data_IF_284684963140
#
_entry.id   IF_284684963140
#
_cell.length_a   1.000
_cell.length_b   1.000
_cell.length_c   1.000
_cell.angle_alpha   90.00
_cell.angle_beta   90.00
_cell.angle_gamma   90.00
#
_symmetry.space_group_name_H-M   'P 1'
#
loop_
_entity.id
_entity.type
_entity.pdbx_description
1 polymer ?
#
# COMPACT_ATOMS: atom_id res chain seq x y z
N UNK A 1 0.18 37.77 18.01
CA UNK A 1 0.76 36.86 17.83
C UNK A 1 -0.11 35.79 18.04
N UNK A 2 -0.11 34.83 16.41
CA UNK A 2 -0.75 33.86 16.99
C UNK A 2 -0.09 32.73 17.90
N UNK A 3 -0.98 31.64 18.93
CA UNK A 3 -0.70 31.14 20.29
C UNK A 3 0.33 30.61 19.84
N UNK A 4 1.78 30.25 20.48
CA UNK A 4 2.63 29.62 20.40
C UNK A 4 1.80 27.87 20.41
N UNK A 5 2.11 27.44 19.46
CA UNK A 5 1.35 26.13 19.74
C UNK A 5 2.37 24.51 20.28
N UNK A 6 1.49 24.33 21.32
CA UNK A 6 2.35 22.75 21.57
C UNK A 6 2.47 21.78 21.32
N UNK A 7 3.43 21.01 21.01
CA UNK A 7 3.26 19.13 20.50
C UNK A 7 3.08 18.62 21.41
N UNK A 8 1.40 17.82 20.94
CA UNK A 8 1.49 16.84 21.66
C UNK A 8 1.63 15.64 21.39
N UNK A 9 2.11 15.19 20.15
CA UNK A 9 2.43 13.61 19.66
C UNK A 9 4.01 14.02 18.52
N UNK A 10 4.64 13.36 18.11
CA UNK A 10 5.21 13.32 17.14
C UNK A 10 5.82 11.94 16.62
N UNK A 11 5.93 12.09 15.22
CA UNK A 11 6.66 10.77 14.68
C UNK A 11 7.70 11.36 14.29
N UNK A 12 9.10 11.00 14.30
CA UNK A 12 10.27 11.25 13.77
C UNK A 12 10.71 11.45 12.75
N UNK A 13 10.87 12.83 11.85
CA UNK A 13 10.73 12.90 10.66
C UNK A 13 10.00 12.47 9.76
N UNK A 14 8.73 12.89 9.84
CA UNK A 14 7.24 12.68 9.25
C UNK A 14 6.34 13.36 9.52
N UNK A 15 5.80 13.58 11.13
CA UNK A 15 4.80 14.26 11.58
C UNK A 15 4.76 14.71 12.58
N UNK A 16 4.33 15.77 13.07
CA UNK A 16 3.94 16.46 14.19
C UNK A 16 2.53 16.94 14.41
N UNK A 17 1.74 16.43 15.83
CA UNK A 17 0.81 16.51 15.98
C UNK A 17 0.53 17.65 17.13
N UNK A 18 -0.10 18.99 16.72
CA UNK A 18 -0.38 20.00 18.28
C UNK A 18 -1.52 19.72 19.07
N UNK A 19 -1.56 20.35 20.30
CA UNK A 19 -2.30 20.53 20.97
C UNK A 19 -4.01 20.92 20.54
N UNK A 20 -3.71 21.61 19.52
CA UNK A 20 -4.77 22.36 19.03
C UNK A 20 -5.87 21.58 17.75
N UNK A 21 -4.83 20.31 17.35
CA UNK A 21 -5.44 19.62 16.78
C UNK A 21 -4.68 19.46 15.02
N UNK A 22 -3.85 20.01 15.15
CA UNK A 22 -3.55 20.71 13.48
C UNK A 22 -1.93 19.54 13.94
N UNK A 23 -1.89 19.38 12.75
CA UNK A 23 -0.77 18.24 12.17
C UNK A 23 -0.29 18.44 11.03
N UNK A 24 1.13 18.73 11.33
CA UNK A 24 2.09 18.67 10.18
C UNK A 24 3.27 17.64 9.48
N UNK A 25 3.22 17.62 8.65
CA UNK A 25 3.79 16.59 7.54
C UNK A 25 4.93 16.87 7.11
N UNK A 26 5.22 17.95 7.20
CA UNK A 26 6.62 18.32 6.67
C UNK A 26 7.77 17.38 7.31
N UNK A 27 8.55 16.55 6.41
CA UNK A 27 9.60 16.09 6.43
C UNK A 27 11.12 16.80 7.01
N UNK A 28 11.24 16.73 8.05
CA UNK A 28 12.28 16.65 9.18
C UNK A 28 13.52 16.01 9.31
N UNK A 29 13.45 14.60 8.98
CA UNK A 29 14.33 13.76 8.88
C UNK A 29 15.23 14.21 8.03
N UNK A 30 16.19 13.05 7.67
CA UNK A 30 17.61 13.41 6.95
C UNK A 30 17.24 14.15 5.84
N UNK A 31 18.39 15.21 5.13
CA UNK A 31 17.40 16.12 4.10
C UNK A 31 17.97 15.49 2.71
N UNK A 32 18.88 14.50 2.54
CA UNK A 32 19.31 13.31 1.56
C UNK A 32 17.28 12.76 1.23
N UNK A 33 16.94 12.94 1.79
CA UNK A 33 16.00 11.61 1.64
C UNK A 33 14.37 12.57 1.44
N UNK A 34 14.44 13.80 1.43
CA UNK A 34 13.33 14.46 1.56
C UNK A 34 12.44 14.82 0.02
N UNK A 35 13.35 14.41 -1.21
CA UNK A 35 12.83 14.50 -2.52
C UNK A 35 11.76 12.90 -2.65
N UNK A 36 12.03 12.20 -1.48
CA UNK A 36 11.20 10.94 -2.13
C UNK A 36 9.75 10.82 -1.17
N UNK A 37 9.54 12.27 -0.76
CA UNK A 37 7.68 12.28 -0.40
C UNK A 37 7.75 13.34 -0.95
N UNK A 38 8.49 14.20 -2.14
CA UNK A 38 7.74 15.47 -2.94
C UNK A 38 7.01 14.89 -4.14
N UNK A 39 5.64 15.47 -3.79
CA UNK A 39 4.72 15.25 -4.75
C UNK A 39 5.15 15.08 -6.61
N UNK A 40 4.64 14.42 -7.37
CA UNK A 40 5.21 14.57 -9.00
C UNK A 40 3.65 14.83 -9.44
N UNK A 41 3.78 15.85 -10.54
CA UNK A 41 2.65 16.21 -10.88
C UNK A 41 1.71 15.01 -11.67
N UNK A 42 1.35 15.09 -12.29
CA UNK A 42 0.57 13.60 -13.50
C UNK A 42 1.40 14.11 -14.72
N UNK A 43 1.28 13.51 -15.44
CA UNK A 43 1.70 13.91 -16.87
C UNK A 43 0.83 13.32 -18.07
N UNK A 44 0.57 13.57 -19.19
CA UNK A 44 -0.59 12.97 -19.44
C UNK A 44 0.58 12.24 -20.87
N UNK A 45 2.18 12.72 -21.68
CA UNK A 45 3.11 12.76 -22.17
C UNK A 45 3.40 11.07 -21.42
N UNK A 46 3.85 9.86 -22.44
CA UNK A 46 4.36 8.84 -22.02
C UNK A 46 5.90 9.08 -21.41
N UNK A 47 6.38 9.59 -20.24
CA UNK A 47 7.30 9.38 -19.53
C UNK A 47 8.35 8.05 -18.80
N UNK A 48 9.22 7.42 -19.36
CA UNK A 48 9.59 6.11 -19.11
C UNK A 48 8.59 5.30 -19.47
N UNK A 49 7.66 4.94 -20.28
CA UNK A 49 7.09 4.15 -20.97
C UNK A 49 5.72 4.28 -20.35
N UNK A 50 4.97 5.48 -19.42
CA UNK A 50 4.29 5.21 -18.66
C UNK A 50 3.36 6.57 -18.83
N UNK A 51 2.48 7.47 -18.74
CA UNK A 51 1.38 8.48 -18.30
C UNK A 51 0.67 7.98 -17.06
N UNK A 52 0.63 9.50 -16.79
CA UNK A 52 -0.12 9.60 -14.99
C UNK A 52 -1.26 10.46 -15.04
N UNK A 53 -2.25 10.01 -14.65
CA UNK A 53 -3.75 10.52 -14.20
C UNK A 53 -4.11 11.06 -13.25
N UNK A 54 -4.21 12.27 -12.36
CA UNK A 54 -5.40 12.38 -11.62
C UNK A 54 -6.99 12.55 -11.66
N UNK A 55 -7.83 11.40 -11.13
CA UNK A 55 -9.28 11.20 -11.09
C UNK A 55 -10.12 10.99 -9.76
N UNK A 56 -11.20 12.45 -9.68
CA UNK A 56 -11.99 12.23 -9.05
C UNK A 56 -12.80 10.87 -9.31
N UNK A 57 -12.87 9.93 -7.95
CA UNK A 57 -13.94 9.58 -8.20
C UNK A 57 -14.80 9.46 -7.36
N UNK A 58 -15.08 10.38 -6.17
CA UNK A 58 -16.21 10.57 -5.84
C UNK A 58 -16.13 12.05 -5.26
N UNK A 59 -16.62 12.93 -6.19
CA UNK A 59 -16.73 14.44 -5.95
C UNK A 59 -16.75 14.80 -4.79
N UNK A 60 -17.91 14.39 -3.90
CA UNK A 60 -18.82 14.76 -2.83
C UNK A 60 -17.80 14.52 -1.29
N UNK A 61 -17.08 13.55 -1.54
CA UNK A 61 -15.44 12.99 -0.58
C UNK A 61 -14.46 13.44 -0.76
N UNK A 62 -14.14 13.82 -1.94
CA UNK A 62 -12.60 14.23 -2.31
C UNK A 62 -11.50 13.20 -2.49
N UNK A 63 -12.75 11.96 -2.76
CA UNK A 63 -11.73 10.56 -2.82
C UNK A 63 -11.03 10.56 -4.54
N UNK A 64 -9.99 10.68 -4.78
CA UNK A 64 -9.12 10.46 -5.70
C UNK A 64 -8.49 9.56 -5.70
N UNK A 65 -8.06 8.96 -7.04
CA UNK A 65 -6.59 8.03 -7.74
C UNK A 65 -6.01 9.06 -8.62
N UNK A 66 -4.49 8.34 -8.66
CA UNK A 66 -3.39 8.49 -9.20
C UNK A 66 -3.29 7.30 -10.18
N UNK A 67 -3.55 7.59 -11.68
CA UNK A 67 -3.86 6.55 -12.59
C UNK A 67 -2.10 6.54 -13.16
N UNK A 68 -1.59 5.17 -13.50
CA UNK A 68 -0.42 4.93 -13.74
C UNK A 68 -0.36 4.13 -15.48
N UNK A 69 -0.70 4.71 -16.77
CA UNK A 69 -1.08 4.23 -18.00
C UNK A 69 -0.05 3.57 -18.71
N UNK A 70 0.41 2.53 -18.60
CA UNK A 70 1.75 2.26 -19.60
C UNK A 70 1.16 2.15 -21.24
N UNK A 71 2.20 2.46 -21.63
CA UNK A 71 2.72 2.59 -23.58
C UNK A 71 2.26 1.42 -23.94
N UNK A 72 0.99 0.89 -24.53
CA UNK A 72 0.29 -0.50 -25.24
C UNK A 72 -0.32 -0.27 -26.40
N UNK A 73 -0.16 -0.96 -27.31
CA UNK A 73 -0.77 -1.19 -28.60
C UNK A 73 -2.55 -1.01 -27.84
N UNK A 74 -2.91 -0.17 -28.89
CA UNK A 74 -4.55 0.01 -28.63
C UNK A 74 -5.66 -1.61 -28.72
N UNK A 75 -4.92 -2.66 -29.00
CA UNK A 75 -5.77 -4.18 -28.78
C UNK A 75 -5.35 -4.84 -28.00
N UNK A 76 -4.02 -3.98 -26.95
CA UNK A 76 -3.89 -4.91 -25.59
C UNK A 76 -5.00 -4.58 -24.59
N UNK A 77 -5.37 -5.49 -23.77
CA UNK A 77 -6.16 -5.21 -22.73
C UNK A 77 -5.47 -5.84 -21.59
N UNK A 78 -5.01 -4.87 -20.19
CA UNK A 78 -4.12 -4.68 -19.58
C UNK A 78 -4.65 -5.31 -17.93
N UNK A 79 -3.98 -6.20 -17.36
CA UNK A 79 -4.61 -6.26 -15.98
C UNK A 79 -4.67 -5.19 -14.97
N UNK A 80 -5.71 -4.49 -14.22
CA UNK A 80 -6.07 -3.36 -13.29
C UNK A 80 -5.02 -3.77 -11.89
N UNK A 81 -4.25 -3.00 -11.22
CA UNK A 81 -3.66 -2.97 -9.86
C UNK A 81 -4.33 -2.04 -9.26
N UNK A 82 -5.17 -1.90 -8.22
CA UNK A 82 -5.47 -1.51 -6.86
C UNK A 82 -4.32 -1.14 -5.92
N UNK A 83 -3.63 0.25 -5.81
CA UNK A 83 -2.30 0.39 -5.01
C UNK A 83 -3.03 1.31 -3.74
N UNK A 84 -2.85 0.59 -2.41
CA UNK A 84 -2.64 1.05 -1.03
C UNK A 84 -1.62 1.53 -0.35
N UNK A 85 -1.13 2.82 -0.38
CA UNK A 85 0.19 3.38 0.06
C UNK A 85 0.35 3.13 1.17
N UNK A 86 1.20 3.08 2.04
CA UNK A 86 1.79 2.66 3.58
C UNK A 86 2.28 4.02 3.95
N UNK A 87 3.20 4.04 4.89
CA UNK A 87 3.01 5.25 6.00
C UNK A 87 2.22 5.46 7.34
N UNK A 88 2.19 3.51 7.97
CA UNK A 88 1.71 3.52 8.99
C UNK A 88 0.15 4.18 9.29
N UNK A 89 -0.80 4.65 8.32
CA UNK A 89 -2.27 5.37 8.23
C UNK A 89 -1.90 6.80 8.52
N UNK A 90 -1.18 7.08 8.42
CA UNK A 90 -0.86 9.00 9.22
C UNK A 90 -0.12 9.83 7.78
N UNK A 91 0.56 8.64 7.01
CA UNK A 91 2.01 10.01 5.96
C UNK A 91 1.49 9.57 5.07
N UNK A 92 1.94 9.68 3.98
CA UNK A 92 2.16 9.46 2.44
C UNK A 92 1.08 9.77 1.52
N UNK A 93 1.35 9.82 0.23
CA UNK A 93 0.53 10.08 -0.79
C UNK A 93 0.41 9.30 -2.09
N UNK A 94 -0.83 9.40 -2.86
CA UNK A 94 -0.38 8.83 -3.88
C UNK A 94 0.89 9.01 -5.04
N UNK A 95 0.97 10.32 -4.76
CA UNK A 95 1.66 11.08 -5.89
C UNK A 95 3.45 11.11 -5.14
N UNK A 96 3.75 10.68 -4.16
CA UNK A 96 5.07 10.97 -3.73
C UNK A 96 5.83 10.05 -4.71
N UNK A 97 7.17 11.16 -4.91
CA UNK A 97 7.97 10.29 -5.62
C UNK A 97 8.57 9.03 -5.46
N UNK A 98 8.54 8.29 -3.96
CA UNK A 98 8.70 6.88 -3.97
C UNK A 98 8.08 6.38 -4.98
N UNK A 99 6.62 6.28 -4.59
CA UNK A 99 5.70 5.74 -5.09
C UNK A 99 5.50 5.69 -6.79
N UNK A 100 5.87 7.03 -7.23
CA UNK A 100 5.58 7.43 -8.89
C UNK A 100 6.66 6.33 -9.28
N UNK A 101 8.21 6.36 -8.91
CA UNK A 101 8.96 5.44 -9.53
C UNK A 101 8.60 4.25 -9.41
N UNK A 102 8.33 3.65 -8.21
CA UNK A 102 8.09 2.24 -7.98
C UNK A 102 6.82 1.85 -8.99
N UNK A 103 6.06 2.31 -9.00
CA UNK A 103 4.75 2.34 -9.76
C UNK A 103 5.07 2.38 -11.37
N UNK A 104 5.59 3.62 -11.14
CA UNK A 104 5.95 3.68 -12.62
C UNK A 104 6.74 2.17 -13.46
N UNK A 105 7.52 2.06 -12.75
CA UNK A 105 8.50 0.78 -13.02
C UNK A 105 7.89 -0.44 -12.86
N UNK A 106 6.68 -0.78 -12.05
CA UNK A 106 5.57 -2.03 -12.01
C UNK A 106 4.65 -1.71 -13.34
N UNK A 107 4.12 -0.93 -13.56
CA UNK A 107 3.27 -0.33 -14.61
C UNK A 107 3.97 -1.41 -15.82
N UNK A 108 5.24 -0.71 -16.22
CA UNK A 108 5.35 -1.06 -17.55
C UNK A 108 6.17 -2.73 -17.46
N UNK A 109 6.39 -2.79 -16.28
CA UNK A 109 7.07 -4.30 -15.83
C UNK A 109 5.54 -5.21 -16.31
N UNK A 110 5.13 -4.94 -15.45
CA UNK A 110 4.16 -5.83 -15.39
C UNK A 110 2.98 -6.09 -16.98
N UNK A 111 3.00 -4.82 -16.96
CA UNK A 111 2.02 -4.26 -18.14
C UNK A 111 1.22 -4.38 -17.55
N UNK A 112 0.44 -3.80 -16.58
CA UNK A 112 -0.57 -3.59 -16.02
C UNK A 112 -1.20 -1.70 -15.65
N UNK A 113 -2.26 -1.47 -15.83
CA UNK A 113 -2.89 -0.57 -14.97
C UNK A 113 -2.84 -0.23 -13.92
N UNK A 114 -1.71 0.19 -12.86
CA UNK A 114 -2.57 0.59 -11.31
C UNK A 114 -2.78 2.29 -11.26
N UNK A 115 -3.42 1.53 -10.08
CA UNK A 115 -4.73 2.93 -9.64
C UNK A 115 -4.05 2.66 -8.35
N UNK A 116 -3.55 3.96 -7.89
CA UNK A 116 -2.80 4.19 -6.60
C UNK A 116 -4.07 5.17 -5.68
N UNK A 117 -5.19 4.88 -4.75
CA UNK A 117 -5.60 5.31 -4.34
C UNK A 117 -5.14 6.63 -3.51
N UNK A 118 -5.52 7.87 -2.91
CA UNK A 118 -5.11 9.43 -2.16
C UNK A 118 -6.04 8.50 -0.76
N UNK A 119 -5.46 8.33 0.12
CA UNK A 119 -6.12 7.14 1.75
C UNK A 119 -6.16 9.23 2.26
N UNK A 120 -7.32 9.07 3.20
CA UNK A 120 -7.34 9.83 4.22
C UNK A 120 -6.34 9.29 5.43
N UNK A 121 -6.03 10.39 6.18
CA UNK A 121 -4.79 9.98 7.28
C UNK A 121 -5.06 10.54 8.06
N UNK A 122 -4.80 9.86 9.04
CA UNK A 122 -5.03 9.83 10.90
C UNK A 122 -3.71 10.66 11.25
N UNK A 123 -3.79 11.93 12.36
CA UNK A 123 -5.01 11.41 13.15
C UNK A 123 -6.37 11.88 12.89
N UNK A 124 -6.25 12.68 11.90
CA UNK A 124 -7.46 13.33 11.19
C UNK A 124 -8.69 12.37 11.23
N UNK A 125 -8.58 11.45 10.29
CA UNK A 125 -9.32 10.27 9.53
C UNK A 125 -8.32 8.90 10.12
N UNK A 126 -8.83 8.58 11.37
CA UNK A 126 -8.38 7.33 12.30
C UNK A 126 -8.90 6.11 11.34
N UNK A 127 -8.54 5.01 11.51
CA UNK A 127 -9.15 3.51 11.17
C UNK A 127 -10.13 3.83 11.60
N UNK A 128 -11.67 3.26 10.65
CA UNK A 128 -11.36 2.27 9.41
C UNK A 128 -11.28 3.53 7.55
N UNK A 129 -11.33 4.56 8.00
CA UNK A 129 -11.19 5.50 7.29
C UNK A 129 -10.32 5.38 5.76
N UNK A 130 -9.32 4.89 6.31
CA UNK A 130 -8.42 4.80 5.23
C UNK A 130 -8.86 3.00 4.53
N UNK A 131 -9.31 2.54 5.28
CA UNK A 131 -10.07 0.88 4.71
C UNK A 131 -11.37 1.50 3.60
N UNK A 132 -12.05 2.29 4.38
CA UNK A 132 -13.45 2.89 3.55
C UNK A 132 -12.45 3.43 2.12
N UNK A 133 -12.10 4.21 1.90
CA UNK A 133 -11.51 4.81 0.85
C UNK A 133 -11.04 3.61 -0.11
N UNK A 134 -10.39 2.49 0.23
CA UNK A 134 -9.92 1.49 -0.46
C UNK A 134 -10.90 1.18 -1.19
N UNK A 135 -11.97 0.40 -0.29
CA UNK A 135 -12.65 -0.38 -0.56
C UNK A 135 -13.81 0.75 -1.61
N UNK A 136 -13.69 1.68 -1.11
CA UNK A 136 -14.60 2.81 -2.41
C UNK A 136 -14.37 2.38 -3.80
N UNK A 137 -12.41 2.78 -3.83
CA UNK A 137 -12.03 2.85 -4.76
C UNK A 137 -12.08 1.40 -5.54
N UNK A 138 -12.50 -0.08 -5.06
CA UNK A 138 -12.70 -1.26 -5.35
C UNK A 138 -14.50 -1.29 -6.23
N UNK A 139 -15.18 -0.43 -5.32
CA UNK A 139 -16.63 -0.66 -5.98
C UNK A 139 -16.77 0.92 -6.94
N UNK A 140 -16.37 1.61 -6.64
CA UNK A 140 -16.10 2.64 -8.28
C UNK A 140 -15.49 1.76 -9.61
N UNK A 141 -14.07 0.81 -8.93
CA UNK A 141 -13.91 0.30 -10.24
C UNK A 141 -14.57 -0.51 -10.63
N UNK A 142 -15.74 -1.52 -9.89
CA UNK A 142 -16.85 -1.85 -10.17
C UNK A 142 -17.87 -1.58 -11.10
N UNK A 143 -18.12 -0.36 -10.90
CA UNK A 143 -19.24 0.53 -10.87
C UNK A 143 -18.36 0.74 -13.11
N UNK A 144 -17.35 1.24 -12.76
CA UNK A 144 -16.37 1.30 -14.03
C UNK A 144 -16.99 0.36 -15.22
N UNK A 145 -16.72 -1.20 -14.80
CA UNK A 145 -16.87 -2.29 -15.35
C UNK A 145 -18.25 -2.71 -15.76
N UNK A 146 -19.39 -2.12 -15.13
CA UNK A 146 -20.32 -2.05 -15.10
C UNK A 146 -20.97 -0.85 -16.62
N UNK A 147 -20.52 0.49 -16.58
CA UNK A 147 -20.72 1.35 -16.91
C UNK A 147 -19.63 2.26 -17.78
N UNK A 148 -18.91 1.54 -18.67
CA UNK A 148 -17.72 1.88 -19.37
C UNK A 148 -17.98 2.80 -20.44
N UNK A 149 -19.08 3.95 -20.32
CA UNK A 149 -19.30 4.76 -20.85
C UNK A 149 -18.12 5.58 -20.02
N UNK A 150 -17.74 5.75 -18.84
CA UNK A 150 -17.43 6.97 -17.66
C UNK A 150 -15.54 6.49 -17.83
N UNK A 151 -14.78 7.16 -18.43
CA UNK A 151 -14.12 7.18 -18.62
C UNK A 151 -13.58 5.89 -19.48
N UNK A 152 -13.61 6.05 -20.92
CA UNK A 152 -13.60 5.49 -21.74
C UNK A 152 -11.78 4.80 -22.50
N UNK A 153 -11.13 5.41 -21.84
CA UNK A 153 -9.88 4.98 -22.24
C UNK A 153 -9.35 3.77 -21.05
N UNK A 154 -10.00 3.52 -19.62
CA UNK A 154 -9.68 2.69 -18.94
C UNK A 154 -10.59 1.16 -19.00
N UNK A 155 -11.96 1.38 -19.86
CA UNK A 155 -12.76 1.06 -20.20
C UNK A 155 -12.47 0.05 -21.54
N UNK A 156 -11.74 0.66 -22.18
CA UNK A 156 -11.15 -0.16 -23.46
C UNK A 156 -9.98 -1.04 -23.50
N UNK A 157 -8.74 -0.39 -21.76
CA UNK A 157 -8.00 -0.98 -22.33
C UNK A 157 -7.26 -1.77 -20.56
N UNK A 158 -8.76 -1.60 -19.58
CA UNK A 158 -8.62 -2.59 -18.49
C UNK A 158 -9.03 -4.18 -18.54
N UNK A 159 -8.86 -4.86 -18.08
CA UNK A 159 -9.16 -6.76 -17.85
C UNK A 159 -9.41 -6.78 -16.39
N UNK A 160 -10.95 -6.04 -16.48
CA UNK A 160 -11.67 -6.05 -15.16
C UNK A 160 -12.36 -7.69 -14.73
N UNK A 161 -11.45 -8.69 -15.10
CA UNK A 161 -11.22 -10.08 -14.75
C UNK A 161 -10.09 -10.24 -14.11
N UNK A 162 -8.86 -9.26 -14.30
CA UNK A 162 -7.51 -9.39 -13.74
C UNK A 162 -7.40 -8.30 -12.61
N UNK A 163 -7.97 -7.98 -12.00
CA UNK A 163 -7.91 -7.15 -11.06
C UNK A 163 -6.87 -7.45 -9.33
N UNK A 164 -6.00 -6.64 -9.67
CA UNK A 164 -5.22 -6.94 -8.09
C UNK A 164 -5.33 -5.98 -7.37
N UNK A 165 -5.19 -6.30 -6.07
CA UNK A 165 -4.97 -5.78 -4.60
C UNK A 165 -3.69 -5.76 -4.77
N UNK A 166 -2.84 -4.47 -4.29
CA UNK A 166 -1.45 -3.96 -3.92
C UNK A 166 -1.21 -2.79 -2.32
N UNK A 167 -0.16 -3.44 -1.72
CA UNK A 167 0.28 -2.50 -1.22
C UNK A 167 0.79 -2.91 0.16
N UNK A 168 1.89 -1.44 0.71
CA UNK A 168 3.09 -1.61 1.46
C UNK A 168 2.48 -1.56 2.77
N UNK A 169 3.13 -1.96 3.58
CA UNK A 169 3.18 -1.81 5.09
C UNK A 169 2.02 -1.61 5.45
N UNK A 170 1.52 -0.20 5.86
CA UNK A 170 -0.55 -0.47 6.60
C UNK A 170 -1.00 -0.26 5.20
N UNK A 171 -0.51 -0.30 4.16
CA UNK A 171 -1.23 -0.21 2.93
C UNK A 171 -1.68 -2.27 2.60
N UNK A 172 -0.38 -2.50 2.90
CA UNK A 172 -0.56 -4.30 3.09
C UNK A 172 -1.51 -4.96 4.04
N UNK A 173 -1.95 -3.89 5.17
CA UNK A 173 -3.06 -4.10 6.14
C UNK A 173 -4.33 -4.11 5.57
N UNK A 174 -4.62 -2.91 4.82
CA UNK A 174 -5.74 -2.51 4.05
C UNK A 174 -6.08 -3.47 2.88
N UNK A 175 -4.84 -3.73 2.18
CA UNK A 175 -4.82 -5.14 0.92
C UNK A 175 -6.34 -5.99 1.93
N UNK A 176 -5.44 -6.85 2.88
CA UNK A 176 -6.31 -8.00 3.59
C UNK A 176 -7.39 -7.14 3.97
N UNK A 177 -8.14 -6.16 4.53
CA UNK A 177 -9.27 -5.93 4.83
C UNK A 177 -9.83 -5.26 3.67
N UNK A 178 -9.98 -4.91 2.52
CA UNK A 178 -10.20 -4.94 1.54
C UNK A 178 -10.83 -6.42 0.91
N UNK A 179 -9.44 -7.05 0.79
CA UNK A 179 -9.84 -8.28 0.09
C UNK A 179 -10.81 -9.39 1.08
N UNK A 180 -10.97 -8.98 2.24
CA UNK A 180 -11.90 -9.80 2.95
C UNK A 180 -13.62 -9.23 2.84
N UNK A 181 -13.30 -7.98 2.63
CA UNK A 181 -14.95 -7.10 2.73
C UNK A 181 -15.17 -7.92 1.35
N UNK A 182 -14.56 -7.61 0.04
CA UNK A 182 -15.17 -8.32 -0.79
C UNK A 182 -15.37 -9.60 -1.59
N UNK A 183 -14.62 -10.71 -0.12
CA UNK A 183 -15.05 -12.19 -0.19
C UNK A 183 -16.62 -12.19 -0.05
N UNK A 184 -17.40 -11.28 0.59
CA UNK A 184 -18.66 -11.17 0.94
C UNK A 184 -19.69 -10.69 0.20
N UNK A 185 -18.80 -10.19 -1.31
CA UNK A 185 -20.05 -9.60 -1.86
C UNK A 185 -19.68 -9.80 -3.44
N UNK A 186 -20.80 -9.97 -4.26
CA UNK A 186 -21.38 -9.69 -5.40
C UNK A 186 -20.29 -8.47 -6.68
N UNK A 187 -19.25 -8.96 -6.98
CA UNK A 187 -18.24 -7.98 -7.69
C UNK A 187 -18.34 -8.18 -8.90
N UNK A 188 -19.09 -8.77 -9.75
CA UNK A 188 -19.74 -9.36 -10.97
C UNK A 188 -19.98 -8.29 -11.79
N UNK A 189 -19.12 -7.41 -12.80
CA UNK A 189 -18.35 -8.29 -13.83
C UNK A 189 -16.92 -7.91 -13.26
N UNK A 190 -16.30 -7.61 -12.12
CA UNK A 190 -15.32 -7.48 -11.56
C UNK A 190 -14.69 -8.86 -11.06
N UNK A 191 -13.55 -8.92 -10.66
CA UNK A 191 -12.55 -10.41 -10.37
C UNK A 191 -11.65 -9.96 -9.64
N UNK A 192 -11.86 -9.98 -9.15
CA UNK A 192 -10.25 -10.42 -7.62
C UNK A 192 -9.40 -11.60 -8.55
N UNK A 193 -8.57 -11.40 -9.56
CA UNK A 193 -7.41 -12.17 -9.43
C UNK A 193 -6.20 -12.34 -8.46
N UNK A 194 -5.82 -11.56 -7.42
CA UNK A 194 -4.68 -11.71 -6.16
C UNK A 194 -4.87 -10.61 -5.43
N UNK A 195 -4.25 -10.69 -4.41
CA UNK A 195 -3.78 -9.81 -3.27
C UNK A 195 -2.41 -10.20 -2.83
N UNK A 196 -1.68 -8.78 -2.56
CA UNK A 196 -0.16 -8.87 -3.22
C UNK A 196 -0.03 -7.27 -2.19
N UNK A 197 -0.22 -8.03 -0.45
CA UNK A 197 0.46 -7.40 0.73
C UNK A 197 2.05 -7.49 0.84
N UNK A 198 2.37 -5.92 0.63
CA UNK A 198 4.65 -6.08 0.53
C UNK A 198 4.40 -5.66 2.01
N UNK A 199 5.24 -6.52 3.24
CA UNK A 199 5.62 -5.99 3.72
C UNK A 199 4.28 -5.49 4.71
N UNK A 200 3.29 -6.27 4.66
CA UNK A 200 2.26 -5.42 5.83
C UNK A 200 2.80 -5.25 7.23
N UNK A 201 2.15 -4.36 7.79
CA UNK A 201 2.63 -3.83 9.12
C UNK A 201 1.19 -4.61 10.02
N UNK A 202 1.49 -5.62 9.86
CA UNK A 202 1.07 -6.73 11.06
C UNK A 202 1.75 -6.65 11.95
N UNK A 203 1.02 -6.75 13.36
CA UNK A 203 1.68 -6.32 14.22
C UNK A 203 1.04 -7.17 16.31
N UNK A 204 1.36 -7.75 17.05
CA UNK A 204 0.47 -7.95 18.05
C UNK A 204 0.77 -6.84 19.56
N UNK A 205 0.11 -7.06 20.70
CA UNK A 205 0.47 -6.17 21.69
C UNK A 205 1.54 -6.76 22.59
N UNK A 206 1.81 -8.05 22.17
CA UNK A 206 2.85 -8.84 22.53
C UNK A 206 4.19 -8.76 21.93
N UNK A 207 5.22 -7.98 22.16
CA UNK A 207 6.44 -8.08 20.80
C UNK A 207 6.92 -9.66 20.49
N UNK A 208 7.12 -9.44 19.09
CA UNK A 208 7.94 -10.82 18.65
C UNK A 208 9.16 -10.61 18.80
N UNK A 209 10.16 -11.69 17.91
CA UNK A 209 11.47 -11.31 18.55
C UNK A 209 12.06 -10.63 17.24
N UNK A 210 11.52 -10.67 16.03
CA UNK A 210 12.29 -9.58 15.14
C UNK A 210 11.92 -8.28 15.53
N UNK A 211 11.13 -7.82 16.39
CA UNK A 211 10.43 -6.34 16.97
C UNK A 211 12.16 -6.08 17.81
N UNK A 212 12.78 -7.10 18.11
CA UNK A 212 13.82 -6.88 19.28
C UNK A 212 14.82 -6.96 18.80
N UNK A 213 15.09 -7.88 17.58
CA UNK A 213 16.22 -8.56 17.09
C UNK A 213 17.06 -7.30 16.28
N UNK A 214 15.84 -7.01 15.28
CA UNK A 214 16.28 -7.28 13.92
C UNK A 214 16.66 -5.14 13.87
N UNK A 215 17.33 -4.61 12.51
CA UNK A 215 17.86 -3.43 12.90
C UNK A 215 16.84 -2.53 12.62
N UNK A 216 16.80 -1.25 13.57
CA UNK A 216 15.97 -0.19 12.80
C UNK A 216 16.66 0.47 11.63
N UNK A 217 15.51 1.01 10.73
CA UNK A 217 15.79 2.24 9.57
C UNK A 217 15.85 3.35 10.32
N UNK A 218 16.21 4.63 9.18
CA UNK A 218 16.24 6.02 8.92
C UNK A 218 14.86 6.64 8.76
N UNK A 219 13.36 5.01 8.44
CA UNK A 219 12.64 5.30 7.55
C UNK A 219 11.42 4.64 8.69
N UNK A 220 11.93 3.31 9.63
CA UNK A 220 11.15 2.57 10.19
C UNK A 220 11.88 2.36 11.87
N UNK A 221 11.05 2.97 12.88
CA UNK A 221 12.11 2.62 13.94
C UNK A 221 11.27 1.85 14.79
N UNK A 222 11.20 1.07 15.72
CA UNK A 222 9.91 0.70 16.47
C UNK A 222 9.11 1.39 17.37
N UNK A 223 9.91 2.69 17.76
CA UNK A 223 8.84 4.10 18.57
C UNK A 223 8.08 4.43 17.08
N UNK A 224 8.02 4.66 16.17
CA UNK A 224 7.95 5.45 14.88
C UNK A 224 6.93 4.19 14.27
N UNK A 225 7.23 3.46 14.74
CA UNK A 225 5.74 1.86 14.19
C UNK A 225 4.38 2.55 15.19
N UNK A 226 5.18 2.36 16.73
CA UNK A 226 3.84 2.04 17.95
C UNK A 226 3.33 3.44 17.90
N UNK A 227 3.79 4.86 17.48
CA UNK A 227 3.64 5.83 17.42
C UNK A 227 2.56 6.05 16.86
N UNK A 228 2.45 5.04 15.00
CA UNK A 228 2.04 5.35 14.02
C UNK A 228 0.37 4.57 14.47
N UNK A 229 0.51 3.33 14.78
CA UNK A 229 -0.46 2.49 15.05
C UNK A 229 -1.33 3.47 16.74
N UNK A 230 -0.58 4.25 17.37
CA UNK A 230 -1.44 4.94 18.76
C UNK A 230 -2.45 5.88 17.49
N UNK A 231 -1.79 7.12 16.86
CA UNK A 231 -2.39 7.84 15.94
C UNK A 231 -3.32 7.03 15.15
N UNK A 232 -3.14 5.96 14.40
CA UNK A 232 -4.05 5.79 13.57
C UNK A 232 -4.97 4.67 13.74
N UNK A 233 -4.83 4.00 14.56
CA UNK A 233 -5.99 3.02 14.87
C UNK A 233 -7.26 3.80 16.08
N UNK A 234 -7.83 3.67 16.03
CA UNK A 234 -9.38 4.19 16.72
C UNK A 234 -8.83 4.20 18.30
N UNK A 235 -9.67 4.81 18.84
CA UNK A 235 -9.22 5.65 20.28
C UNK A 235 -10.04 4.37 20.98
N UNK A 236 -8.39 4.08 22.25
CA UNK A 236 -8.65 2.84 22.96
C UNK A 236 -8.72 1.47 22.41
N UNK A 237 -8.26 1.19 20.92
CA UNK A 237 -7.67 0.10 20.65
C UNK A 237 -6.08 0.04 20.83
N UNK A 238 -6.04 -1.34 20.94
CA UNK A 238 -4.33 -1.87 21.10
C UNK A 238 -4.18 -2.03 19.95
N UNK A 239 -2.82 -2.75 20.19
CA UNK A 239 -2.34 -3.59 18.69
C UNK A 239 -3.07 -4.58 18.16
N UNK A 240 -3.44 -5.48 19.10
CA UNK A 240 -4.48 -6.52 18.93
C UNK A 240 -5.62 -6.26 17.66
N UNK A 241 -5.88 -5.01 17.36
CA UNK A 241 -7.03 -4.43 16.54
C UNK A 241 -6.84 -5.30 15.27
N UNK A 242 -8.08 -5.84 14.86
CA UNK A 242 -8.26 -6.72 13.49
C UNK A 242 -7.68 -6.16 12.39
N UNK A 243 -7.54 -5.31 12.11
CA UNK A 243 -6.73 -4.33 10.99
C UNK A 243 -5.07 -4.63 10.94
N UNK A 244 -4.95 -4.66 12.30
CA UNK A 244 -3.36 -4.52 12.20
C UNK A 244 -2.94 -6.14 13.07
N UNK A 245 -3.48 -6.32 13.48
CA UNK A 245 -3.53 -8.15 14.55
C UNK A 245 -4.63 -9.16 13.81
N UNK A 246 -4.38 -9.35 12.14
CA UNK A 246 -5.19 -10.25 11.22
C UNK A 246 -4.87 -11.89 11.90
N UNK A 247 -4.33 -12.25 12.71
CA UNK A 247 -4.01 -13.64 12.90
C UNK A 247 -4.88 -13.57 14.30
N UNK A 248 -5.32 -15.02 13.59
CA UNK A 248 -6.57 -15.63 14.73
C UNK A 248 -8.06 -15.31 14.35
N UNK A 249 -7.80 -14.83 12.95
CA UNK A 249 -9.63 -14.32 13.05
C UNK A 249 -9.96 -15.30 11.97
N UNK A 250 -11.27 -15.76 11.99
CA UNK A 250 -12.05 -16.54 11.25
C UNK A 250 -12.06 -17.09 10.10
N UNK A 251 -10.96 -16.60 9.01
CA UNK A 251 -10.47 -16.79 7.84
C UNK A 251 -11.09 -18.31 6.68
N UNK A 252 -11.55 -19.21 7.62
CA UNK A 252 -11.99 -20.31 6.59
C UNK A 252 -13.10 -20.62 5.86
N UNK A 253 -14.05 -20.09 6.08
CA UNK A 253 -15.17 -19.70 5.35
C UNK A 253 -15.36 -18.27 3.93
N UNK A 254 -14.05 -17.88 3.84
CA UNK A 254 -14.31 -16.53 2.69
C UNK A 254 -13.22 -17.17 2.15
N UNK A 255 -14.27 -16.68 0.77
CA UNK A 255 -13.27 -17.12 -0.90
C UNK A 255 -12.53 -15.99 -0.63
N UNK A 256 -11.16 -15.89 -0.28
CA UNK A 256 -10.36 -14.80 -0.61
C UNK A 256 -9.54 -15.33 -1.83
N UNK A 257 -9.12 -14.04 -2.81
CA UNK A 257 -8.07 -14.25 -3.67
C UNK A 257 -7.07 -15.02 -3.68
N UNK A 258 -6.25 -15.56 -5.12
CA UNK A 258 -4.65 -15.93 -4.27
C UNK A 258 -4.11 -14.75 -3.56
N UNK A 259 -3.18 -15.05 -2.81
CA UNK A 259 -2.33 -14.18 -2.16
C UNK A 259 -0.32 -14.33 -2.64
N UNK A 260 0.20 -13.19 -2.70
CA UNK A 260 1.63 -13.42 -3.19
C UNK A 260 1.45 -12.30 -2.08
N UNK A 261 2.13 -12.48 -0.44
CA UNK A 261 3.25 -12.16 0.70
C UNK A 261 4.33 -11.94 0.38
N UNK A 262 4.65 -10.96 0.60
CA UNK A 262 5.63 -9.97 -0.42
C UNK A 262 6.85 -9.83 1.54
N UNK A 263 7.74 -10.93 1.81
CA UNK A 263 8.68 -10.08 3.34
C UNK A 263 9.94 -9.95 3.03
N UNK A 264 10.92 -9.36 3.61
CA UNK A 264 11.80 -8.73 4.13
C UNK A 264 12.53 -9.35 5.07
N UNK A 265 13.84 -10.40 4.75
CA UNK A 265 14.62 -10.79 6.15
C UNK A 265 14.65 -9.84 7.26
N UNK A 266 15.02 -8.75 6.86
CA UNK A 266 15.54 -7.66 8.13
C UNK A 266 14.42 -7.07 8.55
N UNK A 267 13.23 -7.25 8.45
CA UNK A 267 12.04 -6.66 9.28
C UNK A 267 12.06 -6.85 10.30
N UNK A 268 11.56 -5.58 10.76
CA UNK A 268 10.50 -4.99 12.64
C UNK A 268 9.44 -6.03 12.56
N UNK A 269 9.28 -6.31 11.57
CA UNK A 269 7.68 -6.94 11.68
C UNK A 269 7.18 -8.99 11.02
N UNK A 270 8.75 -9.18 10.46
CA UNK A 270 8.35 -10.61 9.25
C UNK A 270 8.03 -11.76 10.29
N UNK A 271 8.19 -11.87 11.76
CA UNK A 271 7.57 -12.86 12.42
C UNK A 271 5.89 -12.70 12.25
N UNK A 272 5.72 -11.78 12.49
CA UNK A 272 3.74 -11.53 12.54
C UNK A 272 3.59 -11.72 11.01
N UNK A 273 3.92 -11.37 10.36
CA UNK A 273 4.28 -11.45 8.44
C UNK A 273 3.87 -13.13 8.46
N UNK A 274 5.18 -13.59 8.69
CA UNK A 274 5.07 -15.08 8.71
C UNK A 274 4.36 -15.90 9.38
N UNK A 275 3.94 -15.62 10.63
CA UNK A 275 2.37 -15.77 11.04
C UNK A 275 1.63 -15.85 10.85
N UNK A 276 1.03 -14.63 10.15
CA UNK A 276 -0.24 -14.35 9.22
C UNK A 276 0.09 -15.76 8.05
N UNK A 277 1.39 -15.55 7.05
CA UNK A 277 1.50 -16.60 6.23
C UNK A 277 1.07 -18.19 6.84
N UNK A 278 1.50 -18.29 7.55
CA UNK A 278 1.34 -19.82 8.21
C UNK A 278 -0.37 -19.88 8.80
N UNK A 279 -1.04 -19.27 9.38
CA UNK A 279 -2.39 -19.24 9.43
C UNK A 279 -2.89 -19.37 8.30
N UNK A 280 -2.59 -18.08 7.08
CA UNK A 280 -3.69 -18.23 5.64
C UNK A 280 -3.27 -19.72 5.42
N UNK A 281 -2.53 -20.52 5.54
CA UNK A 281 -1.78 -21.74 4.80
C UNK A 281 -2.84 -22.72 5.39
N UNK A 282 -2.90 -22.66 7.48
CA UNK A 282 -3.33 -23.42 7.91
C UNK A 282 -5.08 -23.43 7.27
N UNK A 283 -5.80 -22.27 7.39
CA UNK A 283 -6.55 -22.05 6.75
C UNK A 283 -7.24 -22.16 4.99
N UNK A 284 -6.21 -22.91 4.42
CA UNK A 284 -6.71 -23.38 3.20
C UNK A 284 -6.74 -22.85 2.17
N UNK A 285 -5.46 -21.57 2.59
CA UNK A 285 -6.21 -20.50 1.43
C UNK A 285 -5.02 -20.42 0.42
N UNK A 286 -5.03 -20.15 -0.50
CA UNK A 286 -3.97 -20.36 -1.74
C UNK A 286 -2.84 -19.04 -1.91
N UNK A 287 -1.94 -18.61 -0.52
CA UNK A 287 -0.68 -17.80 -0.52
C UNK A 287 0.45 -18.30 -1.11
N UNK A 288 1.59 -17.98 -1.62
CA UNK A 288 2.48 -17.58 -2.31
C UNK A 288 3.57 -16.56 -1.55
N UNK A 289 4.77 -16.66 -0.94
CA UNK A 289 5.48 -16.33 -0.26
C UNK A 289 6.77 -15.71 -1.01
N UNK A 290 6.82 -14.62 -1.50
CA UNK A 290 8.41 -14.03 -1.91
C UNK A 290 9.37 -12.87 -0.74
N UNK A 291 10.76 -13.56 -0.30
CA UNK A 291 11.04 -13.75 0.54
C UNK A 291 12.61 -12.79 -0.01
N UNK A 292 12.25 -10.97 0.22
CA UNK A 292 13.96 -10.99 0.28
C UNK A 292 14.82 -10.41 0.93
N UNK A 293 16.23 -10.67 0.56
CA UNK A 293 17.24 -11.09 1.74
C UNK A 293 17.71 -10.00 1.69
N UNK A 294 18.67 -10.28 3.38
CA UNK A 294 19.64 -9.14 3.81
C UNK A 294 19.00 -7.58 3.54
N UNK A 295 17.65 -7.34 3.34
CA UNK A 295 17.25 -5.82 3.09
C UNK A 295 15.56 -5.77 4.18
N UNK A 296 15.44 -4.57 4.70
CA UNK A 296 14.47 -4.38 5.47
C UNK A 296 13.11 -4.04 4.74
N UNK A 297 12.49 -3.26 5.87
CA UNK A 297 11.26 -2.56 5.77
C UNK A 297 11.14 -1.71 4.57
N UNK A 298 9.98 -2.28 3.47
CA UNK A 298 10.03 -0.78 2.77
C UNK A 298 11.25 -0.60 1.55
N UNK A 299 12.40 -1.51 1.62
CA UNK A 299 13.94 -1.01 0.90
C UNK A 299 13.44 -0.54 -0.51
N UNK A 300 12.81 -1.22 -1.14
CA UNK A 300 12.13 -0.95 -2.39
C UNK A 300 11.68 0.67 -2.92
N UNK A 301 11.08 1.06 -1.81
CA UNK A 301 10.51 2.53 -1.97
C UNK A 301 12.10 3.58 -1.55
N UNK A 302 13.49 3.08 -1.29
CA UNK A 302 14.26 4.03 -0.72
C UNK A 302 14.92 3.77 -2.63
N UNK A 303 15.09 5.27 -2.79
CA UNK A 303 15.19 5.27 -4.17
C UNK A 303 17.13 5.32 -3.94
N UNK A 304 17.52 5.99 -2.86
CA UNK A 304 19.18 6.63 -2.31
C UNK A 304 19.90 5.00 -2.23
N UNK A 305 18.80 4.24 -1.68
CA UNK A 305 19.59 3.10 -1.00
C UNK A 305 20.11 1.92 -2.49
N UNK A 306 18.76 1.98 -3.46
CA UNK A 306 18.55 1.85 -4.68
C UNK A 306 20.01 1.62 -5.79
N UNK A 307 19.99 2.85 -5.40
CA UNK A 307 21.24 4.06 -6.57
C UNK A 307 22.39 3.37 -5.86
N UNK A 308 22.74 2.96 -4.69
CA UNK A 308 24.28 2.98 -4.61
C UNK A 308 24.47 1.54 -3.86
N UNK A 309 23.57 0.88 -3.28
CA UNK A 309 23.77 -0.22 -2.66
C UNK A 309 23.17 -1.42 -3.62
N UNK A 310 23.97 -2.29 -4.02
CA UNK A 310 23.79 -3.11 -4.93
C UNK A 310 23.11 -4.20 -4.64
N UNK A 311 23.21 -4.51 -3.62
CA UNK A 311 22.20 -5.51 -2.52
C UNK A 311 20.62 -5.19 -2.93
N UNK A 312 20.37 -3.85 -2.52
CA UNK A 312 19.12 -3.59 -2.34
C UNK A 312 18.72 -3.23 -4.17
N UNK A 313 19.78 -2.47 -4.87
CA UNK A 313 18.79 -2.73 -6.33
C UNK A 313 18.67 -4.21 -6.79
N UNK A 314 19.49 -5.31 -6.31
CA UNK A 314 19.15 -6.29 -7.30
C UNK A 314 17.78 -7.24 -6.29
N UNK A 315 17.94 -6.48 -4.88
CA UNK A 315 16.25 -7.36 -4.35
C UNK A 315 15.06 -6.57 -4.91
N UNK A 316 15.11 -5.51 -4.94
CA UNK A 316 14.19 -4.73 -5.73
C UNK A 316 13.73 -4.86 -7.10
N UNK A 317 14.44 -5.14 -7.68
CA UNK A 317 14.71 -5.84 -8.95
C UNK A 317 13.97 -7.56 -9.01
N UNK A 318 14.07 -8.64 -8.16
CA UNK A 318 13.69 -9.48 -8.05
C UNK A 318 12.47 -9.28 -7.14
N UNK A 319 12.21 -8.39 -6.49
CA UNK A 319 10.62 -7.95 -6.22
C UNK A 319 9.52 -7.86 -7.31
N UNK A 320 10.16 -6.76 -7.70
CA UNK A 320 9.13 -5.93 -8.98
C UNK A 320 8.78 -7.29 -10.13
N UNK A 321 10.05 -8.39 -10.13
CA UNK A 321 9.59 -9.27 -11.56
C UNK A 321 8.79 -10.48 -10.56
N UNK A 322 8.96 -10.69 -9.36
CA UNK A 322 8.17 -11.54 -8.79
C UNK A 322 6.19 -11.49 -8.65
N UNK A 323 5.98 -9.94 -8.46
CA UNK A 323 4.74 -9.29 -7.80
C UNK A 323 4.58 -9.24 -9.83
N UNK A 324 5.75 -9.28 -11.15
CA UNK A 324 4.83 -9.21 -12.27
C UNK A 324 4.46 -10.56 -12.99
N UNK A 325 5.61 -11.84 -12.48
CA UNK A 325 5.42 -12.94 -12.75
C UNK A 325 3.79 -13.64 -11.49
N UNK A 326 3.85 -12.85 -10.86
CA UNK A 326 2.35 -13.22 -9.77
C UNK A 326 0.95 -12.61 -11.12
N UNK A 327 1.32 -11.60 -10.98
CA UNK A 327 0.03 -10.72 -11.75
C UNK A 327 0.20 -11.89 -13.34
N UNK A 328 1.09 -11.88 -14.27
CA UNK A 328 0.99 -12.87 -15.11
C UNK A 328 0.55 -13.96 -15.21
N UNK A 329 0.72 -14.73 -14.07
CA UNK A 329 0.17 -16.55 -13.63
C UNK A 329 -1.15 -16.27 -13.60
N UNK A 330 -1.91 -15.33 -13.03
CA UNK A 330 -3.60 -15.56 -12.47
C UNK A 330 -4.02 -14.38 -12.79
#
# INVERSE_FOLDING_TARGET
>A
MAPERTIADQVSGWLTVYDDGFVDRTWTGPPQFKFMSDPVPPHHNFINGVATHDLFINPDSDLRVRVYLPEVPDSVQLPIILHFHGGGFCISQADWFMYYNTYTRLAREAGAIVISTYLRLAPEHRLPAAVDDAYSTLLWLQNMANNRANQPWLSSKGDFNRVFLIGDSSGGNIVHQVAKMAAGENLHPLRLAGAIPIHPGFLRSVKSKSELEKPESPFLTLDMLYKFLKLGLPEGSTRDHRITCPMGEAIHGLELPPYLLCVAEEDLVIDTEMEFYEEMKKAGKKVELLVSNGVGHSFYLNKVAIDVDPKTSEETRKLIHGISDFIRNH
#
